data_IF_580598689021
#
_entry.id   IF_580598689021
#
_cell.length_a   1.000
_cell.length_b   1.000
_cell.length_c   1.000
_cell.angle_alpha   90.00
_cell.angle_beta   90.00
_cell.angle_gamma   90.00
#
_symmetry.space_group_name_H-M   'P 1'
#
loop_
_entity.id
_entity.type
_entity.pdbx_description
1 polymer ?
#
# COMPACT_ATOMS: atom_id res chain seq x y z
N UNK A 1 9.80 -51.90 -20.71
CA UNK A 1 9.36 -50.57 -21.57
C UNK A 1 7.72 -50.61 -21.75
N UNK A 2 7.12 -50.07 -20.62
CA UNK A 2 6.73 -48.77 -20.56
C UNK A 2 5.83 -48.45 -19.28
N UNK A 3 6.40 -47.33 -18.57
CA UNK A 3 6.53 -45.70 -18.35
C UNK A 3 5.15 -45.08 -18.62
N UNK A 4 4.77 -44.70 -17.62
CA UNK A 4 3.39 -43.70 -17.55
C UNK A 4 3.29 -42.64 -16.09
N UNK A 5 4.27 -42.25 -16.18
CA UNK A 5 4.03 -41.09 -15.10
C UNK A 5 3.86 -39.97 -15.25
N UNK A 6 2.19 -39.46 -15.50
CA UNK A 6 1.05 -38.70 -15.97
C UNK A 6 1.18 -37.53 -14.93
N UNK A 7 1.92 -36.72 -14.81
CA UNK A 7 2.28 -35.58 -13.88
C UNK A 7 1.65 -34.17 -14.33
N UNK A 8 0.35 -34.16 -13.92
CA UNK A 8 -0.39 -32.76 -13.96
C UNK A 8 0.65 -31.91 -14.01
N UNK A 9 0.98 -30.70 -15.13
CA UNK A 9 1.45 -29.94 -14.90
C UNK A 9 0.97 -28.83 -13.80
N UNK A 10 1.24 -29.11 -12.63
CA UNK A 10 0.63 -27.77 -11.83
C UNK A 10 1.02 -26.62 -11.82
N UNK A 11 0.62 -25.77 -12.57
CA UNK A 11 0.94 -24.48 -12.87
C UNK A 11 1.70 -23.80 -11.65
N UNK A 12 2.94 -23.27 -11.87
CA UNK A 12 3.74 -22.78 -11.07
C UNK A 12 2.85 -21.29 -10.57
N UNK A 13 2.57 -21.26 -9.61
CA UNK A 13 2.20 -19.87 -9.19
C UNK A 13 3.37 -19.00 -8.88
N UNK A 14 3.66 -17.87 -9.82
CA UNK A 14 4.19 -16.87 -10.16
C UNK A 14 3.85 -16.10 -8.54
N UNK A 15 5.12 -16.07 -7.34
CA UNK A 15 4.57 -15.00 -6.63
C UNK A 15 4.66 -13.71 -7.03
N UNK A 16 3.82 -12.83 -6.72
CA UNK A 16 3.70 -11.58 -7.23
C UNK A 16 4.98 -10.85 -6.95
N UNK A 17 5.36 -10.12 -7.01
CA UNK A 17 6.86 -9.40 -7.03
C UNK A 17 6.50 -8.75 -5.60
N UNK A 18 7.08 -8.53 -4.71
CA UNK A 18 7.08 -7.77 -3.41
C UNK A 18 7.25 -6.52 -3.92
N UNK A 19 6.36 -5.57 -3.99
CA UNK A 19 6.58 -4.34 -4.03
C UNK A 19 7.99 -3.56 -3.87
N UNK A 20 8.86 -2.58 -4.06
CA UNK A 20 9.26 -2.23 -3.51
C UNK A 20 8.95 -0.90 -2.44
N UNK A 21 9.93 -0.79 -1.74
CA UNK A 21 9.62 -0.03 -0.24
C UNK A 21 9.42 1.65 -1.08
N UNK A 22 7.55 2.48 -1.06
CA UNK A 22 7.92 3.47 -1.28
C UNK A 22 8.94 4.73 -0.73
N UNK A 23 9.29 5.43 -1.33
CA UNK A 23 10.00 6.62 -1.04
C UNK A 23 8.58 7.53 -1.38
N UNK A 24 8.13 7.76 0.43
CA UNK A 24 6.50 8.97 0.80
C UNK A 24 7.49 10.20 0.28
N UNK A 25 6.79 11.15 -0.96
CA UNK A 25 6.92 12.40 -0.57
C UNK A 25 5.73 13.20 0.34
N UNK A 26 6.05 14.03 1.08
CA UNK A 26 4.70 14.60 1.89
C UNK A 26 4.75 16.04 1.52
N UNK A 27 3.52 16.83 1.04
CA UNK A 27 3.50 18.34 0.91
C UNK A 27 2.34 18.54 1.92
N UNK A 28 2.20 19.95 1.99
CA UNK A 28 1.54 20.82 2.97
C UNK A 28 1.13 22.05 2.03
N UNK A 29 0.09 22.17 1.37
CA UNK A 29 -0.45 23.48 0.90
C UNK A 29 -2.17 23.74 0.98
N UNK A 30 -2.44 24.96 0.96
CA UNK A 30 -4.17 25.53 1.00
C UNK A 30 -4.57 24.70 2.26
N UNK A 31 -4.25 24.77 3.49
CA UNK A 31 -4.60 23.31 5.18
C UNK A 31 -4.88 22.01 4.26
N UNK A 32 -4.00 21.59 3.17
CA UNK A 32 -4.16 20.14 2.91
C UNK A 32 -2.74 19.64 3.14
N UNK A 33 -2.97 18.20 3.26
CA UNK A 33 -1.83 17.38 3.33
C UNK A 33 -1.86 16.73 2.37
N UNK A 34 -0.77 16.69 1.77
CA UNK A 34 -0.72 15.89 -0.05
C UNK A 34 0.69 14.64 0.37
N UNK A 35 0.34 13.31 0.51
CA UNK A 35 1.26 11.93 0.29
C UNK A 35 1.01 11.45 -0.96
N UNK A 36 2.42 11.19 -1.27
CA UNK A 36 2.54 11.10 -2.87
C UNK A 36 3.70 9.97 -3.03
N UNK A 37 3.89 9.06 -3.81
CA UNK A 37 4.90 7.71 -4.36
C UNK A 37 4.25 7.76 -5.34
N UNK A 38 5.28 6.86 -6.24
CA UNK A 38 5.28 6.04 -7.35
C UNK A 38 5.28 4.75 -7.00
N UNK A 39 3.62 3.99 -7.77
CA UNK A 39 3.00 3.04 -7.45
C UNK A 39 3.06 2.12 -8.33
N UNK A 40 3.10 0.98 -7.63
CA UNK A 40 3.07 -0.40 -8.75
C UNK A 40 1.61 -0.76 -9.70
N UNK A 41 1.50 -1.02 -11.10
CA UNK A 41 0.67 -1.07 -11.44
C UNK A 41 0.12 -2.62 -11.06
N UNK A 42 -1.27 -2.68 -10.41
CA UNK A 42 -2.08 -3.85 -10.02
C UNK A 42 -2.16 -4.04 -8.51
N UNK A 43 -1.39 -3.27 -8.11
CA UNK A 43 -1.15 -3.13 -6.46
C UNK A 43 -2.06 -2.44 -5.79
N UNK A 44 -2.90 -2.80 -4.71
CA UNK A 44 -3.33 -2.13 -4.34
C UNK A 44 -2.59 -0.78 -3.00
N UNK A 45 -2.83 -0.25 -2.87
CA UNK A 45 -2.25 0.64 -1.38
C UNK A 45 -3.63 1.57 -0.41
N UNK A 46 -3.27 1.37 0.86
CA UNK A 46 -3.82 1.86 1.71
C UNK A 46 -3.48 2.80 2.43
N UNK A 47 -3.74 4.08 2.50
CA UNK A 47 -3.04 5.19 3.35
C UNK A 47 -3.91 4.71 4.99
N UNK A 48 -3.28 5.33 6.38
CA UNK A 48 -3.71 4.29 7.15
C UNK A 48 -2.88 5.90 8.02
N UNK A 49 -3.98 6.19 9.17
CA UNK A 49 -3.19 7.17 10.17
C UNK A 49 -3.45 6.59 11.51
N UNK A 50 -2.60 7.53 12.44
CA UNK A 50 -2.68 6.94 13.84
C UNK A 50 -2.04 8.55 14.31
N UNK A 51 -2.49 8.51 15.83
CA UNK A 51 -2.31 9.70 16.68
C UNK A 51 -0.83 9.35 17.47
N UNK A 52 -0.84 7.61 17.41
CA UNK A 52 0.38 7.31 18.04
C UNK A 52 1.03 6.65 17.26
N UNK A 53 2.55 6.87 17.76
CA UNK A 53 3.48 5.71 16.67
C UNK A 53 3.90 4.37 17.33
N UNK A 54 3.45 4.24 18.62
CA UNK A 54 3.57 3.01 19.37
C UNK A 54 2.27 2.03 18.73
N UNK A 55 3.12 0.90 17.75
CA UNK A 55 2.35 0.02 16.99
C UNK A 55 1.79 -1.24 17.90
N UNK A 56 1.02 -0.57 18.54
CA UNK A 56 0.09 -1.34 18.98
C UNK A 56 -1.27 -1.68 18.62
N UNK A 57 -1.41 -3.06 17.56
CA UNK A 57 -2.24 -3.90 17.17
C UNK A 57 -4.02 -2.77 17.25
N UNK A 58 -4.31 -1.92 16.16
CA UNK A 58 -5.43 -1.34 16.53
C UNK A 58 -5.21 0.37 17.02
N UNK A 59 -4.31 0.82 16.46
CA UNK A 59 -4.03 2.10 16.27
C UNK A 59 -3.89 2.97 15.55
N UNK A 60 -3.46 2.20 14.51
CA UNK A 60 -4.06 3.01 12.71
C UNK A 60 -5.82 2.49 12.16
N UNK A 61 -5.88 3.74 11.86
CA UNK A 61 -7.24 4.03 10.64
C UNK A 61 -7.17 4.04 9.40
N UNK A 62 -7.79 3.59 8.53
CA UNK A 62 -8.13 3.72 7.46
C UNK A 62 -8.42 4.67 7.15
N UNK A 63 -7.44 5.69 6.22
CA UNK A 63 -8.15 7.01 5.62
C UNK A 63 -8.49 6.64 4.10
N UNK A 64 -9.85 6.74 4.09
CA UNK A 64 -10.42 6.43 3.32
C UNK A 64 -10.72 5.07 2.36
N UNK A 65 -10.51 4.47 1.37
CA UNK A 65 -10.89 3.38 0.58
C UNK A 65 -9.20 3.48 -0.02
N UNK A 66 -8.75 2.06 -0.52
CA UNK A 66 -7.92 1.49 -0.51
C UNK A 66 -7.70 2.08 -2.34
N UNK A 67 -6.58 2.57 -3.12
CA UNK A 67 -6.31 3.09 -4.20
C UNK A 67 -5.31 2.19 -5.17
N UNK A 68 -6.11 2.09 -6.37
CA UNK A 68 -5.22 1.15 -7.39
C UNK A 68 -4.06 1.59 -7.54
N UNK A 69 -2.74 0.70 -7.69
CA UNK A 69 -1.60 1.71 -8.23
C UNK A 69 -1.81 1.61 -9.67
N UNK A 70 -1.01 2.83 -10.42
CA UNK A 70 -1.42 2.56 -11.98
C UNK A 70 0.45 2.19 -12.52
N UNK A 71 1.24 1.97 -11.47
CA UNK A 71 2.47 2.49 -12.50
C UNK A 71 3.08 3.63 -12.56
N UNK A 72 2.35 4.83 -11.91
CA UNK A 72 3.04 6.38 -12.25
C UNK A 72 2.38 6.56 -10.43
N UNK A 73 2.55 8.13 -10.07
CA UNK A 73 2.55 9.02 -9.11
C UNK A 73 1.08 8.63 -8.75
N UNK A 74 1.00 8.04 -7.47
CA UNK A 74 -0.28 7.96 -6.51
C UNK A 74 -0.47 9.21 -5.59
N UNK A 75 -1.27 9.46 -4.88
CA UNK A 75 -1.87 10.09 -4.10
C UNK A 75 -2.62 10.36 -3.18
N UNK A 76 -2.80 10.69 -2.21
CA UNK A 76 -3.51 10.70 -1.14
C UNK A 76 -3.82 11.69 -0.20
N UNK A 77 -5.19 12.71 -0.16
CA UNK A 77 -5.08 13.72 0.80
C UNK A 77 -5.93 13.31 1.75
N UNK A 78 -5.15 12.76 2.80
CA UNK A 78 -6.08 12.45 3.99
C UNK A 78 -6.85 13.83 4.47
N UNK A 79 -7.99 13.72 5.48
CA UNK A 79 -8.11 14.69 6.46
C UNK A 79 -7.38 14.80 7.55
N UNK A 80 -6.64 16.19 7.87
CA UNK A 80 -5.90 16.28 8.52
C UNK A 80 -6.92 16.57 9.97
N UNK A 81 -6.71 15.61 10.87
CA UNK A 81 -6.79 15.85 12.41
C UNK A 81 -6.97 17.09 12.77
N UNK A 82 -7.45 17.03 14.36
CA UNK A 82 -6.58 17.78 15.45
C UNK A 82 -5.56 17.74 15.78
N UNK A 83 -4.18 17.94 15.63
CA UNK A 83 -2.83 17.86 16.21
C UNK A 83 -2.08 17.08 15.44
N UNK A 84 -1.38 16.16 16.43
CA UNK A 84 0.17 15.55 15.17
C UNK A 84 -0.59 14.21 15.36
N UNK A 85 -0.57 13.82 13.29
CA UNK A 85 -0.56 12.46 13.22
C UNK A 85 0.27 12.06 12.53
N UNK A 86 0.31 10.00 12.41
CA UNK A 86 1.49 9.49 11.54
C UNK A 86 0.55 9.00 10.50
N UNK A 87 1.11 8.73 9.44
CA UNK A 87 0.65 8.27 7.79
C UNK A 87 2.01 7.19 7.64
N UNK A 88 1.33 6.01 7.46
CA UNK A 88 1.75 5.01 7.11
C UNK A 88 1.01 4.11 5.51
N UNK A 89 1.67 3.92 4.51
CA UNK A 89 1.07 3.31 3.06
C UNK A 89 1.27 2.04 3.68
N UNK A 90 0.11 0.66 3.28
CA UNK A 90 0.02 -0.55 3.46
C UNK A 90 -0.03 -0.81 2.05
N UNK A 91 0.26 -2.22 1.47
CA UNK A 91 -0.94 -2.78 0.82
C UNK A 91 -1.33 -3.75 1.73
N UNK A 92 -2.83 -3.98 1.56
CA UNK A 92 -3.77 -4.81 2.14
C UNK A 92 -3.32 -6.72 1.95
#
# INVERSE_FOLDING_TARGET
>A
LTGAGGGNPRAATVAAPTPGQPTLAVARGSGLLTISFVSESGVQYQLQSSATVTGLPGGWANEGAPQAGTGGVLMFTPTTGTGAQFFRVIVP
#
